data_IF_820891356371
#
_entry.id   IF_820891356371
#
_cell.length_a   1.000
_cell.length_b   1.000
_cell.length_c   1.000
_cell.angle_alpha   90.00
_cell.angle_beta   90.00
_cell.angle_gamma   90.00
#
_symmetry.space_group_name_H-M   'P 1'
#
loop_
_entity.id
_entity.type
_entity.pdbx_description
1 polymer ?
#
# COMPACT_ATOMS: atom_id res chain seq x y z
N UNK A 1 -19.77 7.96 6.85
CA UNK A 1 -18.54 9.09 6.95
C UNK A 1 -17.45 8.54 7.97
N UNK A 2 -16.18 8.37 7.65
CA UNK A 2 -14.99 8.26 8.24
C UNK A 2 -15.12 8.30 9.87
N UNK A 3 -14.16 7.40 10.26
CA UNK A 3 -13.81 7.35 11.73
C UNK A 3 -12.92 8.66 12.28
N UNK A 4 -11.92 8.98 11.48
CA UNK A 4 -10.87 9.81 11.37
C UNK A 4 -11.11 10.76 10.80
N UNK A 5 -10.70 12.24 10.68
CA UNK A 5 -11.16 13.41 9.78
C UNK A 5 -10.01 14.25 10.61
N UNK A 6 -9.04 14.90 9.45
CA UNK A 6 -7.60 15.95 9.72
C UNK A 6 -8.05 16.68 8.57
N UNK A 7 -8.10 17.98 9.18
CA UNK A 7 -8.41 19.42 8.44
C UNK A 7 -6.80 19.86 8.18
N UNK A 8 -6.45 19.64 6.18
CA UNK A 8 -5.20 19.58 6.04
C UNK A 8 -5.06 20.70 5.26
N UNK A 9 -5.45 21.56 5.39
CA UNK A 9 -5.25 22.84 4.64
C UNK A 9 -6.33 23.52 4.10
N UNK A 10 -6.13 24.60 3.04
CA UNK A 10 -6.96 25.08 2.03
C UNK A 10 -7.61 24.21 0.51
N UNK A 11 -8.44 24.59 0.01
CA UNK A 11 -9.26 24.53 -0.97
C UNK A 11 -8.00 23.67 -2.04
N UNK A 12 -8.24 22.45 -2.46
CA UNK A 12 -7.37 21.39 -3.50
C UNK A 12 -6.23 20.85 -2.09
N UNK A 13 -5.64 21.05 -1.14
CA UNK A 13 -4.66 20.55 0.32
C UNK A 13 -5.23 18.68 -0.29
N UNK A 14 -6.79 18.65 0.20
CA UNK A 14 -7.36 17.29 0.63
C UNK A 14 -6.62 16.12 -0.51
N UNK A 15 -6.77 17.12 -1.81
CA UNK A 15 -6.75 15.96 -3.21
C UNK A 15 -4.84 15.24 -2.77
N UNK A 16 -4.04 17.47 -2.73
CA UNK A 16 -2.53 16.46 -2.24
C UNK A 16 -2.11 15.69 -1.84
N UNK A 17 -2.92 16.01 -0.36
CA UNK A 17 -3.09 14.82 0.39
C UNK A 17 -3.14 12.97 0.24
N UNK A 18 -4.39 13.01 -0.79
CA UNK A 18 -4.78 11.97 -1.03
C UNK A 18 -3.94 11.62 -2.28
N UNK A 19 -3.39 12.23 -2.90
CA UNK A 19 -2.28 11.77 -4.02
C UNK A 19 -1.00 10.93 -3.22
N UNK A 20 -0.49 12.38 -2.23
CA UNK A 20 0.31 11.09 -1.65
C UNK A 20 0.15 9.98 -0.33
N UNK A 21 -0.86 9.70 -0.25
CA UNK A 21 -1.57 8.28 0.75
C UNK A 21 -1.42 7.31 -1.16
N UNK A 22 -1.67 8.00 -2.03
CA UNK A 22 -2.01 6.71 -2.85
C UNK A 22 -0.60 6.37 -3.33
N UNK A 23 0.56 7.27 -3.53
CA UNK A 23 1.55 7.33 -4.24
C UNK A 23 2.74 6.13 -2.76
N UNK A 24 2.87 6.16 -1.54
CA UNK A 24 2.93 5.24 0.08
C UNK A 24 2.44 4.18 -0.04
N UNK A 25 0.52 4.21 -0.50
CA UNK A 25 0.27 2.59 -0.54
C UNK A 25 0.27 1.88 -1.69
N UNK A 26 1.04 1.89 -2.91
CA UNK A 26 1.06 2.00 -4.35
C UNK A 26 2.85 0.99 -3.98
N UNK A 27 3.80 1.89 -3.49
CA UNK A 27 5.13 1.61 -3.14
C UNK A 27 4.99 0.82 -2.04
N UNK A 28 4.78 0.72 -1.17
CA UNK A 28 4.62 -0.73 0.31
C UNK A 28 4.15 -1.56 -0.21
N UNK A 29 2.93 -1.59 -1.12
CA UNK A 29 2.46 -3.29 -1.45
C UNK A 29 3.31 -3.35 -2.82
N UNK A 30 4.15 -2.55 -3.10
CA UNK A 30 4.81 -3.47 -4.41
C UNK A 30 6.07 -3.87 -3.54
N UNK A 31 6.90 -3.32 -2.44
CA UNK A 31 8.03 -3.62 -1.32
C UNK A 31 7.43 -4.95 -0.85
N UNK A 32 5.89 -5.05 -0.36
CA UNK A 32 5.52 -6.51 0.52
C UNK A 32 5.17 -7.22 -0.80
N UNK A 33 4.70 -7.16 -2.18
CA UNK A 33 4.68 -8.14 -3.32
C UNK A 33 6.44 -9.11 -3.14
N UNK A 34 7.58 -7.78 -3.63
CA UNK A 34 8.28 -8.18 -4.39
C UNK A 34 9.51 -9.42 -2.61
N UNK A 35 9.26 -8.49 -1.37
CA UNK A 35 9.72 -9.67 -0.21
C UNK A 35 9.25 -10.55 -0.06
N UNK A 36 7.79 -10.99 0.09
CA UNK A 36 7.27 -12.16 0.33
C UNK A 36 7.47 -13.17 -1.01
N UNK A 37 7.89 -12.66 -2.43
CA UNK A 37 8.36 -13.66 -3.19
C UNK A 37 9.48 -13.80 -3.22
N UNK A 38 10.65 -13.20 -2.97
CA UNK A 38 11.98 -13.23 -2.91
C UNK A 38 11.99 -14.17 -1.37
N UNK A 39 11.25 -14.06 -0.29
CA UNK A 39 11.25 -15.36 0.45
C UNK A 39 10.20 -16.39 0.18
N UNK A 40 10.24 -16.30 -0.38
CA UNK A 40 9.36 -17.98 -0.92
C UNK A 40 10.34 -18.50 -2.37
N UNK A 41 11.01 -17.82 -2.69
CA UNK A 41 12.19 -18.06 -3.66
C UNK A 41 13.17 -18.79 -2.95
N UNK A 42 13.91 -17.94 -1.93
CA UNK A 42 14.65 -18.00 -1.22
C UNK A 42 14.21 -19.81 -0.15
N UNK A 43 13.14 -19.76 -0.28
CA UNK A 43 12.71 -20.78 0.48
C UNK A 43 12.57 -21.30 2.35
N UNK A 44 12.48 -19.74 2.68
CA UNK A 44 12.10 -19.68 4.19
C UNK A 44 10.72 -19.70 4.28
N UNK A 45 10.41 -19.88 5.35
CA UNK A 45 9.02 -20.08 6.07
C UNK A 45 8.57 -18.51 5.94
N UNK A 46 7.57 -18.79 5.10
CA UNK A 46 7.13 -17.20 4.87
C UNK A 46 6.55 -16.94 6.19
N UNK A 47 5.34 -17.66 6.87
CA UNK A 47 4.35 -17.09 8.06
C UNK A 47 5.92 -16.74 9.09
N UNK A 48 6.60 -17.33 8.95
CA UNK A 48 7.63 -16.66 10.12
C UNK A 48 8.26 -15.14 9.87
N UNK A 49 8.86 -15.41 8.45
CA UNK A 49 9.27 -14.41 7.60
C UNK A 49 8.34 -13.03 7.91
N UNK A 50 6.83 -13.35 7.94
CA UNK A 50 6.18 -11.94 7.76
C UNK A 50 5.80 -11.68 9.23
N UNK A 51 6.09 -12.57 10.36
CA UNK A 51 5.92 -12.24 11.56
C UNK A 51 7.54 -11.63 11.97
N UNK A 52 7.95 -12.09 11.35
CA UNK A 52 9.79 -11.37 12.29
C UNK A 52 9.99 -9.88 11.31
N UNK A 53 9.26 -9.92 10.34
CA UNK A 53 9.43 -8.31 9.60
C UNK A 53 8.13 -7.39 9.84
N UNK A 54 7.13 -7.73 10.45
CA UNK A 54 6.34 -6.91 10.17
C UNK A 54 6.13 -5.69 11.63
N UNK A 55 6.46 -6.33 12.43
CA UNK A 55 6.79 -5.60 13.79
C UNK A 55 8.80 -4.14 13.87
N UNK A 56 9.03 -4.39 13.16
CA UNK A 56 10.40 -4.13 12.66
C UNK A 56 9.95 -2.54 11.55
N UNK A 57 11.48 -2.24 11.40
CA UNK A 57 11.45 -1.20 10.63
C UNK A 57 10.09 -1.18 9.15
N UNK A 58 9.99 -2.17 8.48
CA UNK A 58 9.55 -2.75 7.47
C UNK A 58 8.04 -2.84 7.87
N UNK A 59 7.77 -3.06 9.13
CA UNK A 59 6.34 -2.65 9.39
C UNK A 59 5.37 -1.86 8.58
N UNK A 60 3.91 -2.09 8.30
CA UNK A 60 3.41 -1.30 7.50
C UNK A 60 1.59 -2.14 7.29
N UNK A 61 0.86 -1.31 7.33
CA UNK A 61 -0.45 -1.88 7.04
C UNK A 61 -0.35 -2.86 5.80
N UNK A 62 0.15 -2.67 4.73
CA UNK A 62 0.27 -3.24 3.92
C UNK A 62 0.72 -4.43 3.93
N UNK A 63 1.91 -4.74 4.79
CA UNK A 63 2.40 -5.68 5.06
C UNK A 63 1.61 -6.66 6.16
N UNK A 64 1.29 -6.14 7.03
CA UNK A 64 0.78 -6.70 8.22
C UNK A 64 -1.08 -7.66 7.77
N UNK A 65 -1.97 -6.55 6.64
CA UNK A 65 -2.64 -7.15 6.27
C UNK A 65 -2.98 -7.55 5.05
N UNK A 66 -2.43 -7.09 3.90
CA UNK A 66 -2.47 -7.75 2.56
C UNK A 66 -1.32 -8.53 2.35
N UNK A 67 -0.10 -8.44 3.01
CA UNK A 67 0.57 -9.36 3.00
C UNK A 67 0.21 -10.84 3.78
N UNK A 68 -0.55 -10.23 4.65
CA UNK A 68 -1.11 -11.95 5.71
C UNK A 68 -1.99 -12.60 4.44
N UNK A 69 -3.54 -11.91 4.05
CA UNK A 69 -3.94 -11.98 2.94
C UNK A 69 -3.04 -12.95 1.61
N UNK A 70 -2.10 -12.53 1.07
CA UNK A 70 -1.16 -13.24 -0.08
C UNK A 70 -1.06 -14.30 0.19
N UNK A 71 -0.45 -14.62 1.61
CA UNK A 71 0.00 -16.17 2.32
C UNK A 71 -0.89 -16.80 2.69
N UNK A 72 -2.14 -16.42 2.52
CA UNK A 72 -3.70 -16.96 2.58
C UNK A 72 -4.34 -17.73 0.88
N UNK A 73 -3.24 -16.52 0.09
CA UNK A 73 -4.31 -17.02 -1.54
C UNK A 73 -5.59 -15.87 -1.71
N UNK A 74 -5.63 -15.73 -0.27
CA UNK A 74 -6.67 -14.30 -0.65
C UNK A 74 -6.64 -12.82 -1.18
N UNK A 75 -6.59 -12.57 -2.71
CA UNK A 75 -7.06 -12.04 -3.45
C UNK A 75 -7.89 -10.98 -3.51
N UNK A 76 -8.91 -11.10 -2.79
CA UNK A 76 -10.33 -10.69 -2.83
C UNK A 76 -10.14 -9.35 -2.45
N UNK A 77 -10.54 -8.12 -3.34
CA UNK A 77 -9.89 -6.60 -3.27
C UNK A 77 -10.93 -5.79 -2.50
N UNK A 78 -9.71 -5.54 -1.30
CA UNK A 78 -10.46 -4.16 -0.52
C UNK A 78 -10.27 -3.09 -1.12
N UNK A 79 -9.50 -3.18 -2.23
CA UNK A 79 -9.70 -1.71 -3.42
C UNK A 79 -8.84 -2.28 -4.89
N UNK A 80 -9.43 -2.41 -5.67
CA UNK A 80 -9.76 -2.51 -7.04
C UNK A 80 -8.49 -2.14 -7.53
N UNK A 81 -7.69 -2.93 -8.46
CA UNK A 81 -6.84 -2.18 -8.96
C UNK A 81 -7.24 -1.16 -10.03
N UNK A 82 -8.05 -1.56 -10.80
CA UNK A 82 -8.63 -0.32 -11.85
C UNK A 82 -8.81 1.34 -10.84
N UNK A 83 -9.06 0.94 -10.17
CA UNK A 83 -9.33 2.12 -9.09
C UNK A 83 -8.10 2.98 -8.56
N UNK A 84 -7.49 1.99 -8.29
CA UNK A 84 -5.58 2.43 -8.25
C UNK A 84 -4.96 3.35 -9.41
N UNK A 85 -4.98 2.23 -10.79
CA UNK A 85 -4.52 3.14 -11.74
C UNK A 85 -5.22 4.42 -12.34
N UNK A 86 -6.50 4.67 -11.59
CA UNK A 86 -6.94 5.84 -11.80
C UNK A 86 -6.42 7.02 -10.88
N UNK A 87 -6.34 6.64 -9.87
CA UNK A 87 -5.40 7.49 -9.00
C UNK A 87 -4.24 7.95 -9.23
N UNK A 88 -3.43 6.87 -9.68
CA UNK A 88 -1.64 7.09 -10.56
C UNK A 88 -2.44 8.19 -11.46
N UNK A 89 -3.34 7.97 -12.39
CA UNK A 89 -3.20 8.79 -13.62
C UNK A 89 -3.45 9.99 -13.28
N UNK A 90 -4.36 10.64 -12.03
CA UNK A 90 -4.66 11.69 -11.07
C UNK A 90 -3.53 12.22 -10.71
N UNK A 91 -2.45 11.65 -10.04
CA UNK A 91 -1.22 11.79 -9.67
C UNK A 91 0.11 12.06 -10.80
N UNK A 92 -0.49 11.34 -11.85
CA UNK A 92 1.00 11.91 -12.74
C UNK A 92 0.16 13.01 -13.83
N UNK A 93 -0.46 13.50 -13.81
CA UNK A 93 -1.20 14.87 -14.28
C UNK A 93 -1.05 16.08 -13.74
N UNK A 94 -1.39 15.59 -12.06
CA UNK A 94 -1.08 16.67 -11.05
C UNK A 94 0.19 17.07 -11.31
N UNK A 95 1.23 15.85 -11.20
CA UNK A 95 2.57 16.05 -11.29
C UNK A 95 3.33 16.65 -12.49
N UNK A 96 2.56 16.74 -13.50
CA UNK A 96 3.09 17.57 -14.71
C UNK A 96 2.59 19.18 -14.55
N UNK A 97 1.59 18.89 -13.92
CA UNK A 97 1.30 20.88 -13.69
C UNK A 97 1.87 21.49 -12.28
N UNK A 98 2.65 21.03 -11.90
CA UNK A 98 3.71 21.31 -10.44
C UNK A 98 5.22 21.96 -11.24
#
# INVERSE_FOLDING_TARGET
MGKTITHVGSNGDGQVVKAVNQILVGMTMLGVAEGLMFASKAGVNLEKCHQAVSGGAAGSWQLTVNGKKLLQGDLEPGFKIKDYVKDLRIIMETASEL
#
